data_IF_280189289360
#
_entry.id   IF_280189289360
#
_cell.length_a   1.000
_cell.length_b   1.000
_cell.length_c   1.000
_cell.angle_alpha   90.00
_cell.angle_beta   90.00
_cell.angle_gamma   90.00
#
_symmetry.space_group_name_H-M   'P 1'
#
loop_
_entity.id
_entity.type
_entity.pdbx_description
1 polymer ?
#
# COMPACT_ATOMS: atom_id res chain seq x y z
N UNK A 1 22.80 -20.36 -9.39
CA UNK A 1 21.62 -19.00 -10.23
C UNK A 1 20.42 -19.03 -9.99
N UNK A 2 19.57 -19.94 -9.68
CA UNK A 2 18.20 -19.87 -9.65
C UNK A 2 17.47 -18.75 -8.22
N UNK A 3 18.29 -18.59 -7.10
CA UNK A 3 18.01 -17.84 -6.21
C UNK A 3 18.10 -16.30 -6.77
N UNK A 4 18.81 -15.66 -7.10
CA UNK A 4 19.04 -14.61 -7.84
C UNK A 4 18.45 -13.70 -8.63
N UNK A 5 17.38 -14.86 -9.56
CA UNK A 5 16.14 -14.32 -10.38
C UNK A 5 15.02 -14.22 -9.15
N UNK A 6 15.05 -14.71 -8.30
CA UNK A 6 13.50 -14.48 -7.85
C UNK A 6 13.81 -13.42 -7.18
N UNK A 7 14.85 -12.62 -6.35
CA UNK A 7 15.12 -11.98 -5.47
C UNK A 7 14.95 -10.17 -6.15
N UNK A 8 14.81 -10.36 -8.06
CA UNK A 8 14.93 -9.61 -8.97
C UNK A 8 12.74 -9.29 -9.03
N UNK A 9 11.78 -10.20 -9.13
CA UNK A 9 10.45 -10.21 -8.77
C UNK A 9 10.12 -9.87 -7.69
N UNK A 10 10.14 -10.42 -6.52
CA UNK A 10 9.84 -9.89 -5.32
C UNK A 10 10.14 -8.29 -5.35
N UNK A 11 11.07 -7.89 -5.85
CA UNK A 11 11.38 -6.36 -5.34
C UNK A 11 10.38 -5.54 -6.47
N UNK A 12 10.58 -5.88 -7.82
CA UNK A 12 9.75 -5.40 -8.68
C UNK A 12 7.91 -5.23 -8.18
N UNK A 13 7.52 -6.33 -7.77
CA UNK A 13 6.59 -6.37 -7.33
C UNK A 13 6.04 -5.47 -5.94
N UNK A 14 6.99 -5.31 -5.13
CA UNK A 14 7.35 -4.73 -3.97
C UNK A 14 6.57 -3.26 -4.70
N UNK A 15 7.81 -2.26 -5.61
CA UNK A 15 7.62 -1.49 -6.00
C UNK A 15 6.37 -1.03 -7.03
N UNK A 16 5.82 -1.86 -7.81
CA UNK A 16 4.51 -2.38 -7.98
C UNK A 16 3.66 -1.36 -7.09
N UNK A 17 3.44 -2.00 -6.20
CA UNK A 17 2.66 -2.13 -4.80
C UNK A 17 2.91 -0.60 -4.56
N UNK A 18 4.44 -0.70 -4.14
CA UNK A 18 4.36 1.50 -3.75
C UNK A 18 3.77 2.21 -4.31
N UNK A 19 4.06 1.97 -5.77
CA UNK A 19 3.08 2.84 -7.01
C UNK A 19 1.49 2.97 -6.71
N UNK A 20 0.85 2.03 -6.52
CA UNK A 20 -0.40 1.68 -6.02
C UNK A 20 -0.80 2.12 -4.99
N UNK A 21 0.02 2.17 -3.28
CA UNK A 21 0.32 2.88 -1.98
C UNK A 21 0.37 4.44 -2.28
N UNK A 22 0.55 4.91 -3.25
CA UNK A 22 1.38 5.77 -3.59
C UNK A 22 -0.29 6.81 -3.84
N UNK A 23 -0.21 6.23 -5.41
CA UNK A 23 -1.51 7.02 -6.10
C UNK A 23 -2.86 6.96 -4.88
N UNK A 24 -3.33 5.84 -4.48
CA UNK A 24 -4.66 6.28 -3.24
C UNK A 24 -3.99 6.80 -2.09
N UNK A 25 -2.84 7.31 -1.90
CA UNK A 25 -2.33 8.25 -1.07
C UNK A 25 -2.43 9.77 -1.65
N UNK A 26 -2.28 9.55 -2.63
CA UNK A 26 -2.72 11.38 -3.16
C UNK A 26 -3.92 11.70 -3.82
N UNK A 27 -4.84 10.06 -4.46
CA UNK A 27 -6.30 10.55 -4.38
C UNK A 27 -6.99 10.58 -3.37
N UNK A 28 -6.39 10.09 -2.05
CA UNK A 28 -7.62 10.38 -0.73
C UNK A 28 -7.36 11.40 -0.48
N UNK A 29 -6.03 12.06 0.00
CA UNK A 29 -6.10 13.47 0.02
C UNK A 29 -6.67 14.69 -0.88
N UNK A 30 -6.89 14.34 -2.04
CA UNK A 30 -7.23 15.34 -2.81
C UNK A 30 -8.82 15.33 -3.40
N UNK A 31 -8.99 14.08 -3.23
CA UNK A 31 -11.06 13.57 -4.04
C UNK A 31 -11.64 13.45 -2.37
N UNK A 32 -10.79 13.23 -1.38
CA UNK A 32 -11.56 12.97 0.00
C UNK A 32 -10.77 13.50 1.45
N UNK A 33 -11.28 15.07 1.05
CA UNK A 33 -10.80 16.30 2.01
C UNK A 33 -9.41 16.39 2.93
N UNK A 34 -8.55 15.86 2.37
CA UNK A 34 -7.10 16.11 2.85
C UNK A 34 -6.79 14.80 4.00
N UNK A 35 -7.60 13.72 4.00
CA UNK A 35 -7.12 12.96 5.00
C UNK A 35 -6.21 11.68 4.37
N UNK A 36 -5.01 10.95 4.79
CA UNK A 36 -4.48 9.96 3.86
C UNK A 36 -5.36 8.61 4.47
N UNK A 37 -5.81 7.88 3.43
CA UNK A 37 -6.26 6.83 3.46
C UNK A 37 -5.78 5.57 3.81
N UNK A 38 -4.42 5.66 3.59
CA UNK A 38 -2.93 4.50 3.82
C UNK A 38 -2.86 5.06 5.50
N UNK A 39 -3.12 5.70 6.46
CA UNK A 39 -2.61 5.89 7.59
C UNK A 39 -3.58 5.32 9.10
N UNK A 40 -3.70 5.15 10.41
CA UNK A 40 -4.23 5.20 11.09
C UNK A 40 -4.10 6.52 11.64
N UNK A 41 -2.94 6.64 11.91
CA UNK A 41 -2.65 7.51 12.80
C UNK A 41 -3.20 8.87 12.85
N UNK A 42 -3.32 9.73 11.98
CA UNK A 42 -4.16 10.26 11.37
C UNK A 42 -5.36 10.31 11.67
N UNK A 43 -6.40 9.32 11.13
CA UNK A 43 -7.74 8.90 11.92
C UNK A 43 -7.60 9.08 13.32
N UNK A 44 -6.68 8.12 14.12
CA UNK A 44 -6.88 8.40 15.48
C UNK A 44 -6.58 9.94 16.12
N UNK A 45 -5.91 10.48 15.18
CA UNK A 45 -5.43 11.47 16.09
C UNK A 45 -7.13 12.94 15.56
N UNK A 46 -7.26 12.80 14.76
CA UNK A 46 -8.82 13.60 14.08
C UNK A 46 -9.80 13.34 15.37
N UNK A 47 -9.81 11.53 15.47
CA UNK A 47 -10.99 11.41 16.60
C UNK A 47 -11.13 12.06 17.82
N UNK A 48 -9.95 11.80 17.97
CA UNK A 48 -9.50 12.87 19.82
C UNK A 48 -10.04 14.32 19.75
N UNK A 49 -9.96 14.29 18.47
CA UNK A 49 -10.31 16.25 18.17
C UNK A 49 -11.47 16.19 18.29
N UNK A 50 -12.07 15.60 16.99
CA UNK A 50 -13.59 15.86 17.33
C UNK A 50 -13.85 15.30 18.56
N UNK A 51 -13.86 14.20 19.28
CA UNK A 51 -14.50 14.13 20.35
C UNK A 51 -14.06 15.09 21.58
N UNK A 52 -12.66 15.81 21.48
CA UNK A 52 -12.98 17.12 22.33
C UNK A 52 -13.98 18.29 21.87
N UNK A 53 -14.04 18.51 20.58
CA UNK A 53 -15.22 19.59 20.25
C UNK A 53 -16.66 18.90 20.09
N UNK A 54 -16.30 17.88 20.79
CA UNK A 54 -18.48 17.28 20.46
C UNK A 54 -18.88 16.80 19.23
N UNK A 55 -17.91 16.79 18.52
CA UNK A 55 -18.22 16.12 17.02
C UNK A 55 -18.42 14.53 16.79
N UNK A 56 -19.68 14.21 17.63
CA UNK A 56 -20.15 12.92 18.05
C UNK A 56 -19.95 11.89 16.79
N UNK A 57 -20.96 12.24 15.68
CA UNK A 57 -20.90 11.74 14.23
C UNK A 57 -19.07 11.60 13.98
N UNK A 58 -18.51 12.28 13.46
CA UNK A 58 -17.27 12.15 13.41
C UNK A 58 -16.11 11.48 14.42
N UNK A 59 -16.70 11.43 15.45
CA UNK A 59 -16.00 10.30 16.32
C UNK A 59 -16.56 8.78 15.94
N UNK A 60 -17.67 8.21 15.27
CA UNK A 60 -18.14 7.30 14.79
C UNK A 60 -17.79 6.97 13.98
N UNK A 61 -17.29 8.11 13.15
CA UNK A 61 -16.88 7.68 11.22
C UNK A 61 -15.24 7.31 11.44
N UNK A 62 -14.88 7.94 12.44
CA UNK A 62 -13.24 7.44 13.07
C UNK A 62 -13.37 5.83 13.23
N UNK A 63 -13.91 5.53 14.48
CA UNK A 63 -13.95 4.49 14.92
C UNK A 63 -14.45 3.70 13.89
N UNK A 64 -15.56 3.85 13.23
CA UNK A 64 -15.82 2.81 11.77
C UNK A 64 -14.37 2.70 10.68
N UNK A 65 -13.85 3.86 10.46
CA UNK A 65 -12.39 3.71 9.37
C UNK A 65 -11.35 2.83 10.46
N UNK A 66 -11.00 2.91 11.69
CA UNK A 66 -10.10 2.16 12.44
C UNK A 66 -10.44 0.53 12.05
N UNK A 67 -12.35 0.40 12.55
CA UNK A 67 -12.42 -1.16 12.32
C UNK A 67 -12.13 -1.86 11.62
N UNK A 68 -12.74 -1.06 10.56
CA UNK A 68 -12.28 -1.55 8.82
C UNK A 68 -11.08 -1.73 8.67
N UNK A 69 -10.04 -1.20 8.86
CA UNK A 69 -8.85 -1.02 8.91
C UNK A 69 -8.15 -2.20 9.82
N UNK A 70 -8.27 -2.45 11.14
CA UNK A 70 -8.23 -3.67 12.03
C UNK A 70 -8.79 -4.96 11.34
N UNK A 71 -9.79 -5.16 10.74
CA UNK A 71 -10.94 -5.96 10.28
C UNK A 71 -9.74 -6.78 9.38
N UNK A 72 -9.46 -5.74 8.14
CA UNK A 72 -8.83 -5.83 7.02
C UNK A 72 -7.06 -6.61 7.37
N UNK A 73 -6.69 -6.01 8.33
CA UNK A 73 -5.66 -6.58 8.74
C UNK A 73 -4.96 -7.67 9.30
N UNK A 74 -6.71 -7.87 10.20
CA UNK A 74 -7.03 -9.41 10.59
C UNK A 74 -7.38 -10.41 9.57
N UNK A 75 -8.32 -9.96 8.34
CA UNK A 75 -8.06 -10.76 7.35
C UNK A 75 -7.31 -11.51 7.00
N UNK A 76 -6.21 -10.80 7.07
CA UNK A 76 -4.96 -11.07 6.15
C UNK A 76 -4.28 -12.65 6.70
N UNK A 77 -4.42 -12.64 7.77
CA UNK A 77 -4.26 -13.99 8.57
C UNK A 77 -5.50 -15.02 8.68
N UNK A 78 -6.64 -14.36 8.99
CA UNK A 78 -7.55 -15.74 8.77
C UNK A 78 -8.13 -16.40 7.92
N UNK A 79 -8.28 -15.63 6.68
CA UNK A 79 -8.87 -16.09 5.63
C UNK A 79 -7.33 -17.44 4.98
N UNK A 80 -5.93 -16.81 5.20
CA UNK A 80 -5.65 -18.19 4.67
C UNK A 80 -5.43 -19.12 6.18
N UNK A 81 -5.62 -18.90 7.25
CA UNK A 81 -5.60 -19.91 7.87
C UNK A 81 -6.83 -20.96 8.17
N UNK A 82 -8.26 -20.40 8.12
CA UNK A 82 -9.49 -21.12 8.25
C UNK A 82 -10.09 -21.52 6.93
N UNK A 83 -9.50 -21.03 5.81
CA UNK A 83 -9.69 -21.45 4.63
C UNK A 83 -9.03 -21.76 3.17
N UNK A 84 -7.76 -21.19 3.54
CA UNK A 84 -6.38 -21.27 2.88
C UNK A 84 -6.37 -20.65 1.29
N UNK A 85 -6.66 -18.97 1.80
CA UNK A 85 -6.94 -18.07 0.36
C UNK A 85 -5.59 -17.27 0.86
N UNK A 86 -5.17 -17.35 -0.93
CA UNK A 86 -3.85 -16.97 -1.00
C UNK A 86 -4.38 -15.48 -1.23
N UNK A 87 -3.80 -14.81 0.17
CA UNK A 87 -3.92 -13.61 0.39
C UNK A 87 -3.01 -12.24 -0.78
N UNK A 88 -2.32 -12.98 -1.27
CA UNK A 88 -0.97 -12.70 -2.18
C UNK A 88 -1.44 -12.10 -3.77
N UNK A 89 -2.69 -13.16 -4.15
CA UNK A 89 -4.08 -12.75 -4.90
C UNK A 89 -5.17 -11.90 -4.24
N UNK A 90 -5.41 -12.35 -3.74
CA UNK A 90 -6.48 -11.50 -3.23
C UNK A 90 -6.33 -9.97 -3.22
N UNK A 91 -5.85 -9.76 -2.75
CA UNK A 91 -5.02 -8.15 -2.28
C UNK A 91 -5.13 -7.21 -3.54
N UNK A 92 -4.92 -7.59 -4.65
CA UNK A 92 -5.08 -6.36 -5.66
C UNK A 92 -6.33 -6.88 -6.14
N UNK A 93 -7.11 -7.97 -6.01
CA UNK A 93 -8.25 -7.98 -6.55
C UNK A 93 -9.16 -6.93 -5.36
N UNK A 94 -8.95 -7.28 -4.13
CA UNK A 94 -9.57 -6.08 -3.30
C UNK A 94 -9.33 -4.90 -3.60
N UNK A 95 -8.28 -4.54 -3.90
CA UNK A 95 -7.73 -3.15 -4.06
C UNK A 95 -8.59 -2.18 -5.76
N UNK A 96 -8.51 -3.23 -6.67
CA UNK A 96 -9.27 -2.82 -7.46
C UNK A 96 -10.74 -2.69 -7.43
N UNK A 97 -11.52 -3.41 -6.54
CA UNK A 97 -12.92 -3.46 -5.91
C UNK A 97 -13.15 -2.13 -5.31
N UNK A 98 -12.28 -1.88 -4.63
CA UNK A 98 -12.24 -0.10 -3.96
C UNK A 98 -12.17 1.21 -4.86
N UNK A 99 -11.00 0.57 -5.60
CA UNK A 99 -10.71 1.98 -6.53
C UNK A 99 -11.98 1.90 -7.98
N UNK A 100 -12.64 0.75 -7.64
CA UNK A 100 -14.38 0.69 -8.34
C UNK A 100 -15.42 1.13 -7.51
N UNK A 101 -15.20 1.03 -6.00
CA UNK A 101 -16.40 1.47 -5.57
C UNK A 101 -16.46 2.93 -5.36
N UNK A 102 -14.94 3.42 -5.16
CA UNK A 102 -14.71 4.80 -4.82
C UNK A 102 -14.75 5.73 -6.04
N UNK A 103 -14.99 5.28 -7.12
CA UNK A 103 -16.10 5.81 -8.66
C UNK A 103 -17.14 6.20 -8.60
N UNK A 104 -18.01 5.50 -7.68
CA UNK A 104 -19.36 5.45 -7.58
C UNK A 104 -19.79 6.45 -6.19
N UNK A 105 -18.74 6.04 -5.35
CA UNK A 105 -18.64 7.11 -3.96
C UNK A 105 -19.54 8.34 -4.54
N UNK A 106 -20.53 9.30 -4.00
CA UNK A 106 -20.68 10.58 -3.88
C UNK A 106 -19.15 11.86 -3.70
N UNK A 107 -18.96 12.50 -4.51
CA UNK A 107 -17.80 13.64 -3.71
C UNK A 107 -18.44 14.26 -2.81
N UNK A 108 -19.50 14.72 -2.10
CA UNK A 108 -19.68 14.77 -0.90
C UNK A 108 -20.42 14.13 0.24
N UNK A 109 -19.92 13.06 -0.07
CA UNK A 109 -20.14 12.10 0.91
C UNK A 109 -19.33 12.06 1.83
N UNK A 110 -19.59 11.88 2.81
CA UNK A 110 -18.46 12.02 4.50
C UNK A 110 -17.37 11.85 4.09
N UNK A 111 -16.06 12.25 4.13
CA UNK A 111 -15.02 12.17 4.27
C UNK A 111 -14.42 11.04 4.64
N UNK A 112 -14.29 10.75 5.51
CA UNK A 112 -13.91 9.54 6.30
C UNK A 112 -14.42 7.91 6.23
N UNK A 113 -16.13 8.24 5.74
CA UNK A 113 -16.72 6.82 5.77
C UNK A 113 -16.25 6.58 4.22
N UNK A 114 -16.02 7.67 3.43
CA UNK A 114 -15.67 7.27 1.84
C UNK A 114 -14.37 6.85 1.89
N UNK A 115 -13.45 7.14 2.52
CA UNK A 115 -12.37 6.41 2.26
C UNK A 115 -12.27 4.91 3.09
N UNK A 116 -13.50 4.55 3.55
CA UNK A 116 -13.70 2.99 4.55
C UNK A 116 -12.81 1.72 3.24
N UNK A 117 -13.17 2.10 2.13
CA UNK A 117 -12.92 1.26 0.77
C UNK A 117 -11.63 1.07 0.47
N UNK A 118 -10.50 2.23 0.43
CA UNK A 118 -9.10 2.75 0.84
C UNK A 118 -8.49 1.90 1.90
N UNK A 119 -8.84 2.64 3.35
CA UNK A 119 -8.38 1.96 4.47
C UNK A 119 -8.68 0.52 4.35
N UNK A 120 -10.09 -0.10 4.15
CA UNK A 120 -9.72 -1.71 4.11
C UNK A 120 -8.47 -2.52 3.15
N UNK A 121 -8.42 -1.60 1.83
CA UNK A 121 -7.82 -2.54 0.52
C UNK A 121 -6.15 -2.20 1.44
N UNK A 122 -5.85 -1.15 1.93
CA UNK A 122 -4.64 -0.73 1.95
C UNK A 122 -3.78 -1.48 2.92
N UNK A 123 -4.88 -1.59 4.35
CA UNK A 123 -4.55 -2.82 5.58
C UNK A 123 -4.28 -4.26 4.67
N UNK A 124 -4.49 -4.88 4.03
CA UNK A 124 -4.69 -6.13 3.86
C UNK A 124 -3.22 -6.25 2.66
N UNK A 125 -3.15 -4.90 1.70
CA UNK A 125 -2.17 -4.58 0.92
C UNK A 125 -1.15 -4.42 2.03
N UNK A 126 -0.81 -3.64 3.06
CA UNK A 126 0.30 -3.69 3.61
C UNK A 126 0.75 -4.71 4.46
N UNK A 127 -0.23 -5.30 5.14
CA UNK A 127 -0.07 -6.76 5.66
C UNK A 127 0.32 -7.82 4.81
N UNK A 128 -0.02 -8.18 3.71
CA UNK A 128 0.17 -8.90 2.82
C UNK A 128 1.77 -8.91 1.60
N UNK A 129 2.24 -7.87 1.67
CA UNK A 129 3.45 -7.70 0.78
C UNK A 129 4.43 -6.16 2.25
N UNK A 130 5.10 -7.22 2.84
CA UNK A 130 5.59 -6.53 3.85
C UNK A 130 6.91 -5.95 4.08
N UNK A 131 7.73 -6.24 2.08
CA UNK A 131 8.70 -5.77 1.75
C UNK A 131 9.50 -6.89 1.07
N UNK A 132 10.93 -6.93 0.35
CA UNK A 132 11.55 -8.21 -0.93
C UNK A 132 12.97 -8.08 -0.64
N UNK A 133 13.38 -8.09 -1.21
CA UNK A 133 15.20 -8.57 -0.68
C UNK A 133 15.94 -8.45 1.07
N UNK A 134 14.78 -9.44 1.62
CA UNK A 134 15.35 -9.61 2.96
C UNK A 134 15.12 -8.25 3.79
N UNK A 135 14.26 -6.80 3.21
CA UNK A 135 13.86 -5.80 3.47
C UNK A 135 12.82 -5.47 4.15
N UNK A 136 12.67 -5.50 5.65
CA UNK A 136 10.97 -4.42 5.76
C UNK A 136 10.71 -3.52 5.21
N UNK A 137 9.89 -3.57 4.51
CA UNK A 137 9.46 -1.59 3.88
C UNK A 137 7.69 -1.70 3.86
N UNK A 138 7.44 -0.62 3.60
CA UNK A 138 5.85 -0.51 3.27
C UNK A 138 5.90 0.16 2.32
N UNK A 139 5.05 -0.40 1.54
CA UNK A 139 4.48 0.33 0.17
C UNK A 139 3.62 1.40 0.32
N UNK A 140 2.90 1.69 1.67
CA UNK A 140 1.87 2.36 1.17
C UNK A 140 2.14 3.57 2.49
N UNK A 141 3.52 3.51 2.99
CA UNK A 141 4.24 4.70 3.75
C UNK A 141 5.30 5.17 3.10
N UNK A 142 5.80 6.96 3.51
CA UNK A 142 7.03 7.08 2.85
C UNK A 142 8.14 7.44 3.97
N UNK A 143 7.55 7.27 5.49
CA UNK A 143 8.66 7.68 6.25
C UNK A 143 9.50 6.53 7.16
N UNK A 144 9.03 5.59 6.98
CA UNK A 144 9.79 3.97 7.36
C UNK A 144 10.83 4.15 6.56
N UNK A 145 10.44 3.84 5.01
CA UNK A 145 11.83 4.04 3.89
C UNK A 145 12.34 5.36 3.97
N UNK A 146 12.23 6.55 4.36
CA UNK A 146 12.97 7.24 4.30
C UNK A 146 14.06 7.30 5.35
N UNK A 147 13.55 6.84 6.52
CA UNK A 147 14.55 6.46 7.93
C UNK A 147 15.39 5.55 7.17
N UNK A 148 15.18 4.21 6.66
CA UNK A 148 15.80 3.35 6.48
C UNK A 148 17.01 3.76 5.31
N UNK A 149 16.43 4.48 4.22
CA UNK A 149 17.34 5.16 3.18
C UNK A 149 18.73 5.87 4.05
N UNK A 150 18.46 6.60 4.68
CA UNK A 150 19.30 7.78 5.17
C UNK A 150 19.93 7.08 6.49
N UNK A 151 20.11 5.93 6.85
CA UNK A 151 20.55 4.97 8.15
C UNK A 151 21.20 4.09 7.45
N UNK A 152 21.00 3.80 5.90
CA UNK A 152 21.61 2.72 4.93
C UNK A 152 23.05 3.79 4.75
N UNK A 153 22.92 5.54 3.89
CA UNK A 153 23.30 6.15 3.35
C UNK A 153 24.44 6.61 4.74
N UNK A 154 24.41 7.07 6.02
CA UNK A 154 24.94 7.20 6.88
C UNK A 154 25.82 5.87 7.03
N UNK A 155 25.33 4.71 7.33
CA UNK A 155 26.05 3.69 7.63
C UNK A 155 27.09 3.64 6.11
N UNK A 156 27.04 3.51 5.32
CA UNK A 156 28.13 2.96 3.49
C UNK A 156 28.80 4.35 4.23
N UNK A 157 28.35 5.55 4.15
CA UNK A 157 29.69 6.73 4.63
C UNK A 157 30.83 6.56 5.92
N UNK A 158 30.20 5.65 6.58
CA UNK A 158 31.36 5.09 7.64
C UNK A 158 31.94 3.92 7.29
N UNK A 159 31.00 3.02 6.99
CA UNK A 159 32.23 2.21 6.84
C UNK A 159 32.42 1.50 5.20
N UNK A 160 31.84 2.34 4.23
CA UNK A 160 31.93 1.95 3.05
C UNK A 160 31.72 0.31 2.62
N UNK A 161 30.83 -0.21 3.39
CA UNK A 161 29.98 -1.15 2.75
C UNK A 161 28.96 -1.75 1.56
N UNK A 162 29.52 -2.06 0.81
CA UNK A 162 28.62 -1.57 -0.76
C UNK A 162 27.28 -2.21 -0.10
N UNK A 163 26.61 -3.41 0.92
CA UNK A 163 25.85 -3.83 1.37
C UNK A 163 24.81 -2.77 1.34
N UNK A 164 25.22 -1.69 2.40
CA UNK A 164 24.47 -0.80 2.86
C UNK A 164 24.24 0.23 1.46
N UNK A 165 24.64 0.79 0.35
CA UNK A 165 24.30 1.04 -1.17
C UNK A 165 23.43 0.19 -1.67
N UNK A 166 23.13 -0.83 -1.66
CA UNK A 166 21.87 -1.46 -2.10
C UNK A 166 20.78 -1.67 -1.00
N UNK A 167 20.77 -1.76 0.25
CA UNK A 167 20.07 -1.59 1.07
C UNK A 167 19.38 0.02 0.86
N UNK A 168 19.82 0.96 0.55
CA UNK A 168 19.58 2.74 0.37
C UNK A 168 19.31 2.37 -0.96
N UNK A 169 19.28 1.95 -2.36
CA UNK A 169 18.84 1.59 -3.70
C UNK A 169 17.65 1.22 -3.58
N UNK A 170 17.44 -0.29 -2.73
CA UNK A 170 16.17 -0.46 -2.31
C UNK A 170 15.34 0.55 -1.97
N UNK A 171 15.46 0.99 -0.64
CA UNK A 171 14.51 2.45 -0.21
C UNK A 171 14.04 3.20 -0.95
N UNK A 172 15.26 3.98 -1.54
CA UNK A 172 14.93 5.07 -2.72
C UNK A 172 13.88 4.36 -3.61
N UNK A 173 14.30 3.14 -4.17
CA UNK A 173 13.49 3.20 -6.08
C UNK A 173 12.21 2.71 -4.95
N UNK A 174 11.48 2.29 -4.10
CA UNK A 174 10.66 2.10 -3.14
C UNK A 174 9.63 3.72 -2.72
N UNK A 175 10.76 4.65 -2.36
CA UNK A 175 10.29 6.11 -2.72
C UNK A 175 9.81 6.69 -3.92
N UNK A 176 10.79 6.09 -5.17
CA UNK A 176 10.53 6.85 -6.13
C UNK A 176 9.25 6.19 -6.51
N UNK A 177 9.22 5.04 -6.68
CA UNK A 177 7.83 4.29 -7.20
C UNK A 177 6.42 4.49 -6.06
N UNK A 178 6.43 4.92 -4.94
CA UNK A 178 5.32 5.88 -4.42
C UNK A 178 5.03 6.86 -4.72
N UNK A 179 6.24 8.05 -5.02
CA UNK A 179 5.94 9.21 -5.63
C UNK A 179 5.75 9.26 -7.01
N UNK A 180 5.95 8.15 -8.07
CA UNK A 180 5.72 8.34 -8.94
C UNK A 180 4.13 8.05 -9.19
N UNK A 181 3.55 6.92 -8.42
CA UNK A 181 2.07 6.84 -8.30
C UNK A 181 1.35 7.93 -7.74
N UNK A 182 1.79 8.77 -6.91
CA UNK A 182 1.74 9.40 -6.21
C UNK A 182 1.15 11.03 -7.42
N UNK A 183 2.27 10.92 -8.11
CA UNK A 183 1.56 11.96 -9.08
C UNK A 183 0.84 11.94 -10.33
N UNK A 184 1.03 10.28 -10.72
CA UNK A 184 -0.37 9.62 -11.51
C UNK A 184 -1.64 9.80 -11.00
N UNK A 185 -2.02 9.54 -9.44
CA UNK A 185 -3.02 9.97 -8.43
C UNK A 185 -3.43 11.55 -8.82
N UNK A 186 -2.07 12.19 -8.49
CA UNK A 186 -2.66 13.61 -8.43
C UNK A 186 -3.14 14.11 -9.80
N UNK A 187 -2.65 13.51 -10.75
CA UNK A 187 -3.15 14.17 -12.56
C UNK A 187 -4.26 13.34 -12.50
N UNK A 188 -4.74 11.96 -12.04
CA UNK A 188 -6.11 11.47 -12.69
C UNK A 188 -7.10 12.23 -11.44
N UNK A 189 -7.11 12.79 -10.56
CA UNK A 189 -7.96 13.17 -9.23
C UNK A 189 -8.20 14.64 -10.00
N UNK A 190 -6.93 15.60 -10.51
CA UNK A 190 -7.08 16.13 -11.11
C UNK A 190 -8.30 16.47 -12.23
N UNK A 191 -7.99 15.80 -12.93
CA UNK A 191 -8.77 15.86 -14.55
C UNK A 191 -10.31 14.64 -14.47
N UNK A 192 -10.38 13.86 -13.55
CA UNK A 192 -11.35 13.60 -13.26
C UNK A 192 -12.06 13.10 -12.12
N UNK A 193 -11.50 14.02 -11.22
CA UNK A 193 -11.89 14.08 -9.61
C UNK A 193 -11.99 12.49 -8.88
N UNK A 194 -13.34 12.54 -8.17
CA UNK A 194 -13.42 10.98 -7.71
C UNK A 194 -13.44 9.84 -8.66
N UNK A 195 -13.72 9.87 -9.83
CA UNK A 195 -13.55 8.78 -10.88
C UNK A 195 -12.00 8.83 -11.48
N UNK A 196 -11.30 9.61 -11.00
CA UNK A 196 -9.91 9.37 -10.87
C UNK A 196 -9.41 8.16 -10.80
N UNK A 197 -10.01 7.57 -9.15
CA UNK A 197 -9.71 5.95 -8.71
C UNK A 197 -9.55 5.18 -10.02
N UNK A 198 -9.93 4.61 -10.51
CA UNK A 198 -9.78 4.09 -12.05
C UNK A 198 -8.60 4.04 -12.65
N UNK A 199 -7.86 5.33 -12.44
CA UNK A 199 -6.87 5.10 -13.19
C UNK A 199 -6.14 4.61 -12.27
N UNK A 200 -6.12 4.23 -11.07
CA UNK A 200 -5.21 3.14 -10.26
C UNK A 200 -5.39 1.46 -10.97
N UNK A 201 -6.93 1.12 -11.70
CA UNK A 201 -6.42 -0.20 -12.14
C UNK A 201 -5.22 -0.76 -13.19
N UNK A 202 -4.28 0.05 -14.24
CA UNK A 202 -3.81 -0.47 -14.48
C UNK A 202 -2.50 -0.74 -13.85
N UNK A 203 -1.90 0.32 -12.73
CA UNK A 203 -1.18 -0.18 -11.53
C UNK A 203 -1.37 -1.05 -10.93
N UNK A 204 -2.84 -1.46 -10.73
CA UNK A 204 -3.26 -2.71 -10.05
C UNK A 204 -2.97 -4.02 -10.71
N UNK A 205 -3.50 -4.00 -11.93
CA UNK A 205 -3.30 -4.77 -12.79
C UNK A 205 -1.80 -5.86 -12.96
N UNK A 206 -0.37 -4.14 -12.96
CA UNK A 206 0.46 -4.52 -13.16
C UNK A 206 1.03 -5.17 -11.77
N UNK A 207 0.96 -4.70 -10.53
CA UNK A 207 1.29 -5.40 -9.27
C UNK A 207 0.86 -6.67 -9.15
N UNK A 208 -0.38 -7.10 -9.71
CA UNK A 208 -1.32 -8.51 -10.01
C UNK A 208 -0.24 -9.27 -10.88
N UNK A 209 -0.46 -8.81 -11.58
CA UNK A 209 0.74 -9.42 -13.16
C UNK A 209 2.20 -9.51 -12.32
N UNK A 210 2.86 -9.03 -11.78
CA UNK A 210 4.14 -9.14 -10.57
C UNK A 210 3.83 -10.18 -9.88
N UNK A 211 3.22 -10.50 -9.00
CA UNK A 211 2.40 -11.46 -8.29
C UNK A 211 2.56 -13.15 -8.75
N UNK A 212 1.63 -13.25 -10.15
CA UNK A 212 1.45 -14.30 -10.88
C UNK A 212 2.86 -14.54 -11.07
N UNK A 213 3.98 -13.86 -11.63
CA UNK A 213 5.51 -14.39 -11.96
C UNK A 213 6.02 -14.52 -10.89
N UNK A 214 5.83 -14.21 -9.74
CA UNK A 214 6.75 -14.77 -8.79
C UNK A 214 6.08 -15.80 -7.93
N UNK A 215 5.11 -16.26 -8.41
CA UNK A 215 4.54 -17.09 -7.72
C UNK A 215 4.91 -18.92 -9.13
N UNK A 216 4.93 -18.55 -9.92
CA UNK A 216 5.27 -19.59 -10.92
C UNK A 216 7.04 -19.59 -11.10
N UNK A 217 7.52 -18.51 -10.65
CA UNK A 217 8.90 -18.51 -10.04
C UNK A 217 9.15 -19.49 -9.37
N UNK A 218 8.37 -19.46 -7.93
CA UNK A 218 8.67 -20.33 -6.32
C UNK A 218 8.15 -21.01 -6.92
N UNK A 219 7.48 -21.60 -8.05
CA UNK A 219 6.87 -23.68 -8.09
C UNK A 219 7.82 -23.71 -8.80
N UNK A 220 8.27 -23.10 -9.85
CA UNK A 220 9.59 -23.83 -10.97
C UNK A 220 10.76 -24.12 -10.15
N UNK A 221 11.11 -23.63 -8.86
CA UNK A 221 12.22 -23.55 -8.30
C UNK A 221 12.14 -24.93 -7.06
N UNK A 222 10.31 -25.17 -6.58
CA UNK A 222 10.19 -26.53 -5.80
C UNK A 222 10.46 -27.48 -6.76
N UNK A 223 10.50 -27.77 -8.05
CA UNK A 223 10.05 -28.59 -8.97
C UNK A 223 11.34 -29.30 -8.98
N UNK A 224 12.64 -28.11 -9.11
CA UNK A 224 14.15 -28.35 -9.54
C UNK A 224 14.94 -28.96 -8.15
N UNK A 225 13.94 -28.71 -6.94
CA UNK A 225 14.67 -29.00 -5.46
C UNK A 225 14.44 -30.34 -5.53
N UNK A 226 13.21 -31.26 -6.11
CA UNK A 226 13.00 -32.66 -5.79
C UNK A 226 13.86 -33.58 -6.94
#
# INVERSE_FOLDING_TARGET
MPLYRNQHIDWYRHLAFACVGGFFGAYAILCRGGVMGNAQTMNLLEMIIDALYGRGFNVLAHLGAFAVYVTGTMLTVLLPSLWGVNMRRLSPVITAAAAVTECFLPADMTVIVALYPIFFAMSIQWSSFQGARSFYSSTIFSTNNTKQASLALAEYLCTKDGRQLRRMGFFLSTLLCFHIGAAIGVGASHFWGVRGALWSLPLIAWAFFMVTQEEKAEAMQAVVAE
#
